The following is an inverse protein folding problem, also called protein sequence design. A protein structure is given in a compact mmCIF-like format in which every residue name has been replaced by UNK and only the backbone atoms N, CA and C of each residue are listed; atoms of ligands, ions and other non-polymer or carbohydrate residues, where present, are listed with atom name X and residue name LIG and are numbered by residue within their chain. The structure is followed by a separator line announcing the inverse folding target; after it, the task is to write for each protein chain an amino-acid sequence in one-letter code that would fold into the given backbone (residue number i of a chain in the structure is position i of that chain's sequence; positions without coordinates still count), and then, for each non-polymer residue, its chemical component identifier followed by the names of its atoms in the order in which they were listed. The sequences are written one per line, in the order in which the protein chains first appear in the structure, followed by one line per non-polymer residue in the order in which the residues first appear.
data_IF_282092030599
#
_entry.id   IF_282092030599
#
_cell.length_a   1.000
_cell.length_b   1.000
_cell.length_c   1.000
_cell.angle_alpha   90.00
_cell.angle_beta   90.00
_cell.angle_gamma   90.00
#
_symmetry.space_group_name_H-M   'P 1'
#
loop_
_entity.id
_entity.type
_entity.pdbx_description
1 polymer ?
#
# COMPACT_ATOMS: atom_id res chain seq x y z
N UNK A 1 -7.60 -4.56 -22.86
CA UNK A 1 -7.87 -3.28 -22.61
C UNK A 1 -8.89 -2.82 -23.75
N UNK A 2 -9.41 -2.92 -25.12
CA UNK A 2 -10.32 -2.69 -25.47
C UNK A 2 -11.86 -3.19 -24.96
N UNK A 3 -12.19 -4.47 -24.55
CA UNK A 3 -12.49 -4.57 -23.85
C UNK A 3 -13.04 -4.40 -22.89
N UNK A 4 -11.91 -3.58 -21.70
CA UNK A 4 -12.27 -2.83 -20.46
C UNK A 4 -13.05 -1.79 -20.87
N UNK A 5 -12.96 -1.13 -21.92
CA UNK A 5 -13.72 0.30 -22.38
C UNK A 5 -14.94 0.01 -22.95
N UNK A 6 -14.98 -0.77 -23.84
CA UNK A 6 -16.14 -1.43 -24.20
C UNK A 6 -17.42 -1.94 -23.17
N UNK A 7 -17.00 -2.69 -22.40
CA UNK A 7 -17.42 -2.85 -21.02
C UNK A 7 -18.61 -1.52 -20.51
N UNK A 8 -18.05 -0.38 -20.35
CA UNK A 8 -18.25 0.67 -20.05
C UNK A 8 -18.70 1.73 -20.71
N UNK A 9 -18.39 1.76 -22.43
CA UNK A 9 -18.56 3.08 -23.50
C UNK A 9 -18.98 2.36 -24.75
N UNK A 10 -19.86 3.04 -25.03
CA UNK A 10 -20.27 2.24 -26.75
C UNK A 10 -19.20 3.51 -27.27
N UNK A 11 -18.20 2.58 -27.79
CA UNK A 11 -17.44 3.07 -28.37
C UNK A 11 -16.15 2.21 -29.24
N UNK A 12 -16.32 2.60 -30.57
CA UNK A 12 -15.58 2.05 -32.07
C UNK A 12 -13.99 1.68 -31.82
N UNK A 13 -14.09 0.21 -32.14
CA UNK A 13 -12.51 -0.68 -31.86
C UNK A 13 -11.63 0.84 -32.18
N UNK A 14 -11.50 1.52 -33.21
CA UNK A 14 -10.75 2.52 -33.73
C UNK A 14 -10.72 3.52 -32.54
N UNK A 15 -11.05 4.06 -32.31
CA UNK A 15 -11.73 4.98 -31.17
C UNK A 15 -11.05 4.67 -29.74
N UNK A 16 -10.83 3.38 -29.43
CA UNK A 16 -10.72 2.62 -28.88
C UNK A 16 -9.53 2.31 -28.66
N UNK A 17 -8.84 2.11 -29.53
CA UNK A 17 -7.26 2.28 -29.97
C UNK A 17 -6.43 3.04 -29.59
N UNK A 18 -7.14 4.47 -30.35
CA UNK A 18 -6.03 5.99 -30.05
C UNK A 18 -6.45 5.89 -28.42
N UNK A 19 -7.66 5.71 -27.99
CA UNK A 19 -7.48 6.31 -26.05
C UNK A 19 -6.54 5.11 -25.51
N UNK A 20 -6.71 4.01 -26.02
CA UNK A 20 -5.75 2.97 -25.14
C UNK A 20 -4.06 3.19 -25.50
N UNK A 21 -3.70 3.59 -26.68
CA UNK A 21 -2.63 4.66 -27.02
C UNK A 21 -2.14 5.35 -26.21
N UNK A 22 -2.83 6.41 -26.23
CA UNK A 22 -2.34 7.42 -25.18
C UNK A 22 -2.53 7.26 -23.92
N UNK A 23 -3.27 5.89 -23.50
CA UNK A 23 -2.98 5.79 -21.47
C UNK A 23 -1.46 4.94 -21.60
N UNK A 24 -1.07 4.25 -22.68
CA UNK A 24 0.09 3.87 -22.93
C UNK A 24 1.16 4.55 -22.65
N UNK A 25 0.83 5.64 -23.04
CA UNK A 25 2.08 6.99 -23.37
C UNK A 25 2.40 7.40 -22.19
N UNK A 26 0.91 7.63 -21.04
CA UNK A 26 0.59 8.21 -19.79
C UNK A 26 1.73 7.27 -18.93
N UNK A 27 1.19 5.80 -19.17
CA UNK A 27 2.09 5.19 -18.15
C UNK A 27 3.62 4.49 -18.39
N UNK A 28 4.25 5.65 -19.38
CA UNK A 28 5.43 5.25 -20.07
C UNK A 28 5.99 4.23 -20.99
N UNK A 29 5.19 3.58 -21.66
CA UNK A 29 5.16 2.45 -22.33
C UNK A 29 5.75 3.08 -23.96
N UNK A 30 6.98 2.55 -24.07
CA UNK A 30 7.71 3.15 -25.33
C UNK A 30 7.17 2.82 -26.76
N UNK A 31 7.13 3.24 -27.21
CA UNK A 31 6.56 2.14 -28.77
C UNK A 31 5.15 1.96 -28.85
N UNK A 32 3.87 2.28 -28.24
CA UNK A 32 2.64 1.84 -27.80
C UNK A 32 1.78 1.49 -29.15
N UNK A 33 2.35 1.73 -30.52
CA UNK A 33 2.11 1.22 -31.85
C UNK A 33 2.35 -0.12 -31.96
N UNK A 34 3.32 -0.58 -31.80
CA UNK A 34 4.14 -1.74 -31.99
C UNK A 34 3.72 -2.96 -30.90
N UNK A 35 3.29 -2.08 -30.01
CA UNK A 35 3.16 -2.74 -28.50
C UNK A 35 1.59 -2.91 -28.27
N UNK A 36 0.44 -2.72 -28.70
CA UNK A 36 -0.86 -2.64 -29.23
C UNK A 36 -1.45 -4.06 -29.76
N UNK A 37 -0.66 -4.55 -30.21
CA UNK A 37 -1.23 -5.99 -30.69
C UNK A 37 0.12 -6.72 -30.28
N UNK A 38 0.94 -6.47 -29.05
CA UNK A 38 1.74 -7.33 -28.25
C UNK A 38 0.74 -8.54 -27.23
N UNK A 39 1.09 -9.80 -27.00
CA UNK A 39 0.75 -10.26 -26.06
C UNK A 39 1.19 -9.90 -24.62
N UNK A 40 1.02 -10.19 -23.32
CA UNK A 40 1.30 -10.01 -22.00
C UNK A 40 2.48 -10.74 -21.92
N UNK A 41 3.20 -11.78 -22.26
CA UNK A 41 4.70 -12.91 -22.46
C UNK A 41 5.30 -11.72 -23.34
N UNK A 42 5.52 -10.97 -24.25
CA UNK A 42 6.34 -10.40 -24.85
C UNK A 42 6.98 -8.66 -24.08
N UNK A 43 6.33 -8.48 -23.11
CA UNK A 43 6.38 -7.73 -22.29
C UNK A 43 6.97 -7.86 -21.43
N UNK A 44 8.40 -7.15 -20.52
CA UNK A 44 8.92 -7.19 -19.46
C UNK A 44 8.10 -7.12 -17.99
N UNK A 45 8.55 -7.41 -16.75
CA UNK A 45 7.42 -7.43 -15.44
C UNK A 45 6.89 -5.91 -15.48
N UNK A 46 7.75 -5.21 -15.89
CA UNK A 46 8.02 -3.58 -15.20
C UNK A 46 6.83 -2.89 -16.10
N UNK A 47 7.07 -3.47 -17.78
CA UNK A 47 6.29 -3.14 -18.63
C UNK A 47 4.53 -3.64 -18.42
N UNK A 48 4.87 -4.88 -17.97
CA UNK A 48 2.74 -5.90 -17.98
C UNK A 48 2.50 -4.92 -16.70
N UNK A 49 3.54 -4.16 -15.49
CA UNK A 49 2.49 -3.58 -14.40
C UNK A 49 2.06 -2.25 -14.61
N UNK A 50 2.66 -1.60 -15.61
CA UNK A 50 2.53 -0.38 -16.56
C UNK A 50 0.94 -0.33 -17.63
N UNK A 51 0.94 -1.83 -18.04
CA UNK A 51 0.20 -1.86 -18.78
C UNK A 51 -1.27 -2.39 -17.72
N UNK A 52 -1.12 -2.89 -16.55
CA UNK A 52 -2.35 -3.16 -15.46
C UNK A 52 -2.83 -1.63 -15.01
N UNK A 53 -1.24 -0.90 -14.57
CA UNK A 53 -2.55 0.92 -14.59
C UNK A 53 -2.91 1.11 -15.40
N UNK A 54 -2.32 1.23 -16.90
CA UNK A 54 -2.76 1.88 -18.00
C UNK A 54 -4.42 1.34 -17.89
N UNK A 55 -4.73 0.12 -18.07
CA UNK A 55 -5.86 -0.69 -17.70
C UNK A 55 -6.97 -0.12 -16.57
N UNK A 56 -6.27 0.43 -15.81
CA UNK A 56 -6.82 0.95 -14.52
C UNK A 56 -7.27 2.13 -14.61
N UNK A 57 -6.58 3.13 -15.77
CA UNK A 57 -6.93 4.35 -16.04
C UNK A 57 -7.70 4.84 -16.97
N UNK A 58 -8.19 3.96 -17.72
CA UNK A 58 -8.88 3.82 -18.97
C UNK A 58 -9.89 4.83 -19.39
N UNK A 59 -10.93 4.16 -17.81
CA UNK A 59 -12.36 4.47 -17.78
C UNK A 59 -12.72 6.08 -16.48
N UNK A 60 -10.98 6.62 -16.56
CA UNK A 60 -11.14 8.37 -15.49
C UNK A 60 -11.37 7.74 -13.86
N UNK A 61 -11.43 6.67 -13.29
CA UNK A 61 -11.81 6.20 -11.96
C UNK A 61 -11.40 7.60 -11.12
N UNK A 62 -12.49 7.54 -10.41
CA UNK A 62 -11.99 8.37 -8.91
C UNK A 62 -11.48 8.07 -8.09
N UNK A 63 -11.22 6.49 -7.95
CA UNK A 63 -10.51 5.90 -6.70
C UNK A 63 -9.41 4.51 -7.86
N UNK A 64 -8.54 4.52 -7.07
CA UNK A 64 -8.02 3.16 -7.75
C UNK A 64 -6.76 2.15 -6.23
N UNK A 65 -7.46 0.71 -6.30
CA UNK A 65 -6.95 0.36 -5.51
C UNK A 65 -5.99 -0.79 -5.73
N UNK A 66 -4.94 -0.35 -5.26
CA UNK A 66 -3.92 -1.18 -5.84
C UNK A 66 -3.23 -2.23 -4.64
N UNK A 67 -3.04 -3.40 -4.88
CA UNK A 67 -2.82 -4.44 -4.15
C UNK A 67 -1.61 -4.90 -4.37
N UNK A 68 -0.47 -5.34 -3.78
CA UNK A 68 0.95 -5.35 -3.86
C UNK A 68 1.40 -5.03 -4.95
N UNK A 69 1.12 -4.20 -5.83
CA UNK A 69 1.56 -3.90 -7.37
C UNK A 69 2.84 -4.24 -7.63
N UNK A 70 3.90 -4.15 -6.52
CA UNK A 70 5.01 -3.87 -7.24
C UNK A 70 5.77 -5.25 -6.14
N UNK A 71 5.43 -6.16 -5.84
CA UNK A 71 6.12 -7.22 -4.80
C UNK A 71 6.67 -7.77 -6.14
N UNK A 72 6.19 -8.13 -6.80
CA UNK A 72 7.39 -8.77 -8.36
C UNK A 72 8.45 -7.58 -8.60
N UNK A 73 8.96 -6.99 -8.55
CA UNK A 73 9.70 -6.13 -9.64
C UNK A 73 11.21 -5.81 -8.84
N UNK A 74 11.56 -5.85 -9.78
CA UNK A 74 13.12 -4.94 -9.41
C UNK A 74 13.11 -3.52 -8.44
N UNK A 75 13.92 -2.83 -7.34
CA UNK A 75 13.87 -1.96 -7.00
C UNK A 75 13.59 -0.66 -7.62
N UNK A 76 14.53 -0.76 -9.17
CA UNK A 76 14.55 0.44 -9.54
C UNK A 76 13.63 0.30 -10.60
N UNK A 77 12.70 -0.32 -11.09
CA UNK A 77 11.73 -0.49 -11.88
C UNK A 77 10.45 -0.62 -10.58
N UNK A 78 10.52 -0.65 -8.98
CA UNK A 78 9.19 0.07 -8.40
C UNK A 78 9.34 1.05 -7.83
N UNK A 79 10.80 1.70 -8.06
CA UNK A 79 10.94 3.74 -7.60
C UNK A 79 10.70 4.02 -8.85
N UNK A 80 10.54 3.80 -9.70
CA UNK A 80 9.97 4.11 -11.44
C UNK A 80 8.43 4.28 -11.23
N UNK A 81 7.73 3.08 -11.00
CA UNK A 81 6.25 2.92 -11.21
C UNK A 81 5.69 4.00 -9.61
N UNK A 82 6.58 3.75 -8.72
CA UNK A 82 5.83 5.00 -7.74
C UNK A 82 5.92 6.41 -8.00
N UNK A 83 6.75 6.28 -8.75
CA UNK A 83 6.87 8.13 -8.89
C UNK A 83 5.75 8.52 -10.31
N UNK A 84 5.82 7.45 -10.61
CA UNK A 84 4.67 8.07 -12.25
C UNK A 84 3.74 7.49 -11.57
N UNK A 85 2.90 7.05 -10.73
CA UNK A 85 1.46 6.26 -10.01
C UNK A 85 1.33 7.82 -9.25
N UNK A 86 2.10 8.43 -8.35
CA UNK A 86 2.32 10.00 -7.50
C UNK A 86 1.96 10.84 -8.55
N UNK A 87 2.72 11.10 -9.78
CA UNK A 87 2.16 12.10 -10.74
C UNK A 87 1.17 11.73 -11.63
N UNK A 88 0.43 10.52 -11.73
CA UNK A 88 -0.83 10.30 -12.30
C UNK A 88 -1.90 10.47 -11.58
N UNK A 89 -1.82 10.31 -10.08
CA UNK A 89 -2.80 10.44 -8.89
C UNK A 89 -3.06 12.14 -9.10
N UNK A 90 -1.91 12.86 -9.18
CA UNK A 90 -2.24 13.95 -8.92
C UNK A 90 -2.79 14.82 -10.09
N UNK A 91 -2.31 14.58 -11.93
CA UNK A 91 -2.39 14.91 -13.10
C UNK A 91 -3.97 14.35 -13.19
N UNK A 92 -4.50 13.52 -12.60
CA UNK A 92 -6.20 12.87 -12.85
C UNK A 92 -6.63 13.20 -12.24
N UNK A 93 -6.56 13.56 -10.36
CA UNK A 93 -7.17 13.88 -9.48
C UNK A 93 -7.79 12.42 -8.61
N UNK A 94 -7.15 11.30 -9.05
CA UNK A 94 -7.67 9.94 -8.75
C UNK A 94 -7.00 9.45 -7.42
N UNK A 95 -7.92 9.41 -6.18
CA UNK A 95 -7.52 8.69 -4.89
C UNK A 95 -6.82 7.60 -4.93
N UNK A 96 -5.94 7.30 -4.58
CA UNK A 96 -5.37 5.55 -4.28
C UNK A 96 -4.91 5.64 -2.84
N UNK A 97 -5.78 3.77 -2.97
CA UNK A 97 -5.00 2.86 -1.89
C UNK A 97 -4.12 2.17 -1.89
N UNK A 98 -2.85 2.25 -1.55
CA UNK A 98 -2.13 1.30 -1.98
C UNK A 98 -2.02 -0.03 -0.96
N UNK A 99 -1.88 -0.80 -1.19
CA UNK A 99 -2.12 -2.01 -0.18
C UNK A 99 -0.80 -2.76 -0.29
N UNK A 100 0.36 -2.88 0.79
CA UNK A 100 1.93 -3.14 0.97
C UNK A 100 2.01 -3.65 1.84
N UNK A 101 2.79 -4.53 2.26
CA UNK A 101 3.60 -4.83 3.62
C UNK A 101 5.28 -4.10 3.64
N UNK A 102 5.75 -3.25 2.32
CA UNK A 102 6.89 -2.58 2.24
C UNK A 102 6.58 -0.80 3.39
N UNK A 103 7.02 -0.49 4.03
CA UNK A 103 6.72 0.38 4.99
C UNK A 103 7.82 1.35 3.90
N UNK A 104 8.80 1.12 3.39
CA UNK A 104 9.98 2.35 2.31
C UNK A 104 8.49 2.55 1.29
N UNK A 105 8.16 1.68 0.74
CA UNK A 105 7.05 2.10 -0.25
C UNK A 105 6.28 3.41 0.00
N UNK A 106 5.46 2.63 1.32
CA UNK A 106 4.36 3.66 2.50
C UNK A 106 4.88 4.84 1.95
N UNK A 107 6.29 5.13 2.94
CA UNK A 107 6.72 6.55 2.92
C UNK A 107 7.26 7.28 1.56
N UNK A 108 7.09 6.50 0.67
CA UNK A 108 7.28 7.07 -0.60
C UNK A 108 6.07 7.52 -1.22
N UNK A 109 4.64 7.12 -1.11
CA UNK A 109 3.72 7.10 -1.70
C UNK A 109 2.21 8.14 -0.83
N UNK A 110 2.64 7.57 -0.19
CA UNK A 110 1.45 7.57 1.11
C UNK A 110 1.09 9.01 1.61
N UNK A 111 0.37 10.06 1.79
CA UNK A 111 0.09 10.95 2.76
C UNK A 111 -0.49 10.87 4.18
N UNK A 112 -1.22 9.56 4.09
CA UNK A 112 -1.64 8.63 5.15
C UNK A 112 -1.70 7.13 4.84
N UNK A 113 -1.26 6.63 6.35
CA UNK A 113 -1.20 4.84 6.22
C UNK A 113 -2.46 4.89 7.47
N UNK A 114 -3.00 3.52 7.32
CA UNK A 114 -3.89 2.25 7.79
C UNK A 114 -2.96 0.96 8.20
N UNK A 115 -2.20 0.94 9.44
CA UNK A 115 -1.79 0.01 10.03
C UNK A 115 -2.76 -0.65 10.19
N UNK A 116 -2.61 -2.56 9.44
CA UNK A 116 -3.42 -3.47 9.77
C UNK A 116 -2.70 -4.71 10.84
N UNK A 117 -3.53 -5.20 11.29
CA UNK A 117 -3.33 -6.72 12.29
C UNK A 117 -4.10 -7.59 12.65
N UNK A 118 -4.32 -8.41 12.34
CA UNK A 118 -5.56 -9.30 12.26
C UNK A 118 -6.63 -8.95 11.80
N UNK A 119 -6.91 -8.34 10.62
CA UNK A 119 -8.26 -7.67 10.21
C UNK A 119 -8.55 -6.46 10.37
N UNK A 120 -8.14 -6.02 11.35
CA UNK A 120 -8.36 -4.61 12.11
C UNK A 120 -7.54 -3.51 11.87
N UNK A 121 -8.16 -2.38 11.42
CA UNK A 121 -6.78 -1.03 11.87
C UNK A 121 -6.18 -1.10 13.15
N UNK A 122 -4.88 -0.77 13.16
CA UNK A 122 -4.94 -0.94 14.85
C UNK A 122 -4.24 0.52 14.84
N UNK A 123 -3.82 1.16 13.78
CA UNK A 123 -3.44 2.54 13.59
C UNK A 123 -3.51 3.20 12.29
N UNK A 124 -3.77 4.55 12.73
CA UNK A 124 -4.37 5.40 11.33
C UNK A 124 -3.92 6.87 11.44
N UNK A 125 -2.81 6.90 10.41
CA UNK A 125 -2.46 8.99 10.72
C UNK A 125 -1.82 9.30 9.51
N UNK A 126 -1.30 10.39 9.46
CA UNK A 126 -0.60 10.96 8.62
C UNK A 126 0.82 9.77 8.51
N UNK A 127 1.27 9.70 7.53
CA UNK A 127 2.43 8.68 7.26
C UNK A 127 3.72 9.22 7.87
N UNK A 128 4.26 10.89 8.23
CA UNK A 128 5.46 10.98 9.05
C UNK A 128 4.73 10.84 10.82
N UNK A 129 3.79 11.12 10.68
CA UNK A 129 3.52 10.68 12.50
C UNK A 129 3.57 9.30 12.34
N UNK A 130 3.32 8.13 11.99
CA UNK A 130 2.97 6.53 12.17
C UNK A 130 4.09 6.03 12.31
N UNK A 131 5.38 7.03 10.92
CA UNK A 131 6.60 6.41 10.87
C UNK A 131 7.58 6.59 11.84
N UNK A 132 7.27 8.17 12.18
CA UNK A 132 8.15 9.18 13.56
C UNK A 132 8.03 8.62 15.14
N UNK A 133 6.67 8.46 15.22
CA UNK A 133 5.98 8.47 16.27
C UNK A 133 4.60 7.64 16.40
N UNK A 134 4.91 6.30 16.04
CA UNK A 134 4.31 5.11 16.42
C UNK A 134 3.18 5.00 17.81
N UNK A 135 2.32 4.97 17.50
CA UNK A 135 1.38 5.06 19.23
C UNK A 135 1.08 3.77 19.31
N UNK A 136 0.78 2.77 18.30
CA UNK A 136 0.44 1.18 18.55
C UNK A 136 1.98 0.47 18.42
N UNK A 137 1.86 -0.84 19.71
CA UNK A 137 3.32 -1.68 19.75
C UNK A 137 3.69 -2.32 18.63
N UNK A 138 2.38 -2.72 17.39
CA UNK A 138 2.62 -3.79 16.86
C UNK A 138 3.43 -2.85 15.75
N UNK A 139 3.02 -1.61 15.68
CA UNK A 139 3.38 -0.75 14.28
C UNK A 139 4.92 0.15 14.68
N UNK A 140 5.36 0.25 15.89
CA UNK A 140 6.14 0.37 16.24
C UNK A 140 7.24 -0.86 16.16
N UNK A 141 6.91 -2.07 16.34
CA UNK A 141 8.11 -3.25 15.96
C UNK A 141 7.69 -3.57 14.86
N UNK A 142 7.12 -3.32 13.77
CA UNK A 142 7.07 -3.33 12.36
C UNK A 142 8.38 -2.31 12.32
N UNK A 143 8.55 -0.70 12.36
CA UNK A 143 9.24 0.15 12.15
C UNK A 143 10.68 -0.08 12.40
N UNK A 144 10.78 -1.03 13.61
CA UNK A 144 11.99 -1.19 14.58
C UNK A 144 12.37 -2.63 13.33
N UNK A 145 11.44 -3.01 12.50
CA UNK A 145 11.99 -4.69 12.07
C UNK A 145 12.68 -3.84 10.35
N UNK A 146 12.53 -2.89 10.26
CA UNK A 146 13.22 -2.16 8.83
C UNK A 146 14.73 -2.19 8.64
N UNK A 147 14.98 -3.03 7.60
CA UNK A 147 16.91 -2.84 7.53
C UNK A 147 17.43 -1.26 7.44
N UNK A 148 16.38 -0.90 7.01
CA UNK A 148 16.93 0.70 6.70
C UNK A 148 17.18 1.29 8.43
N UNK A 149 16.31 0.42 9.43
CA UNK A 149 17.39 1.36 11.04
C UNK A 149 17.88 0.39 11.61
N UNK A 150 18.61 -0.74 11.20
CA UNK A 150 19.46 -1.99 11.19
C UNK A 150 21.04 -1.16 11.48
N UNK A 151 22.07 -1.17 12.03
CA UNK A 151 23.37 -1.01 12.21
C UNK A 151 23.60 -2.48 11.11
N UNK A 152 24.71 -2.00 10.39
CA UNK A 152 25.54 -3.36 9.45
C UNK A 152 26.23 -3.88 10.86
N UNK A 153 25.83 -5.22 10.50
CA UNK A 153 26.00 -6.85 11.43
C UNK A 153 25.22 -7.14 12.48
N UNK A 154 24.48 -6.04 12.95
CA UNK A 154 23.59 -6.72 13.86
C UNK A 154 21.89 -7.21 13.62
N UNK A 155 22.04 -7.78 14.16
CA UNK A 155 20.23 -8.75 14.19
C UNK A 155 19.52 -7.92 14.11
N UNK A 156 18.40 -7.95 13.05
CA UNK A 156 17.24 -7.40 12.71
C UNK A 156 16.28 -7.68 13.66
N UNK A 157 15.18 -6.38 14.34
CA UNK A 157 14.95 -6.71 15.34
C UNK A 157 13.41 -7.15 14.70
N UNK A 158 12.93 -8.02 15.49
CA UNK A 158 11.94 -9.29 14.78
C UNK A 158 10.59 -9.15 15.71
N UNK A 159 9.29 -8.75 15.56
CA UNK A 159 8.28 -9.34 16.54
C UNK A 159 7.89 -10.40 16.75
N UNK A 160 8.05 -10.78 18.02
CA UNK A 160 7.83 -11.66 18.79
C UNK A 160 6.49 -12.90 18.87
N UNK A 161 7.03 -14.43 18.33
CA UNK A 161 6.03 -14.75 18.40
C UNK A 161 5.25 -15.41 16.68
N UNK A 162 4.21 -15.91 16.50
CA UNK A 162 3.52 -16.15 15.03
C UNK A 162 3.21 -15.38 14.89
N UNK A 163 2.53 -15.48 13.75
CA UNK A 163 0.65 -14.53 13.34
C UNK A 163 0.00 -15.27 13.54
N UNK A 164 -1.17 -15.14 14.24
CA UNK A 164 -2.25 -15.34 14.58
C UNK A 164 -3.32 -16.03 13.85
N UNK A 165 -3.70 -17.09 13.88
CA UNK A 165 -4.79 -18.06 13.31
C UNK A 165 -5.97 -16.80 13.34
N UNK A 166 -6.70 -16.35 12.26
CA UNK A 166 -8.01 -15.59 12.51
C UNK A 166 -9.19 -16.12 13.27
N UNK A 167 -9.00 -17.56 13.30
CA UNK A 167 -10.41 -18.68 13.75
C UNK A 167 -9.72 -18.50 15.28
N UNK A 168 -8.83 -17.91 15.93
CA UNK A 168 -8.60 -18.23 17.18
C UNK A 168 -7.74 -17.30 17.85
N UNK A 169 -8.51 -16.16 17.78
CA UNK A 169 -7.71 -14.84 18.20
C UNK A 169 -8.24 -14.71 19.72
N UNK A 170 -7.42 -13.99 20.61
CA UNK A 170 -7.86 -13.72 21.83
C UNK A 170 -8.70 -13.00 22.18
N UNK A 171 -9.54 -13.22 23.29
CA UNK A 171 -11.16 -12.61 23.22
C UNK A 171 -10.55 -10.78 23.82
N UNK A 172 -9.12 -10.40 23.88
CA UNK A 172 -9.13 -9.18 24.23
C UNK A 172 -8.21 -8.44 22.77
N UNK A 173 -6.98 -7.89 23.04
CA UNK A 173 -6.40 -7.59 21.85
C UNK A 173 -5.57 -8.61 21.07
N UNK A 174 -6.06 -8.09 20.23
CA UNK A 174 -5.51 -8.97 19.07
C UNK A 174 -3.49 -9.71 18.81
N UNK A 175 -3.37 -8.40 19.43
CA UNK A 175 -1.83 -7.93 19.41
C UNK A 175 -0.95 -8.75 21.14
N UNK A 176 -2.16 -8.89 22.03
CA UNK A 176 -1.45 -8.82 23.42
C UNK A 176 -0.24 -9.96 23.53
N UNK A 177 -0.81 -11.00 22.87
CA UNK A 177 0.62 -12.41 23.02
C UNK A 177 1.72 -12.19 22.17
N UNK A 178 1.62 -11.05 21.36
CA UNK A 178 2.88 -10.91 20.79
C UNK A 178 3.95 -9.30 20.90
N UNK A 179 2.62 -8.35 22.29
CA UNK A 179 3.08 -7.50 22.66
C UNK A 179 3.86 -7.01 24.07
N UNK A 180 4.96 -6.79 23.63
CA UNK A 180 5.95 -6.52 25.06
C UNK A 180 5.92 -5.35 26.16
N UNK A 181 4.26 -4.77 25.63
CA UNK A 181 3.50 -3.81 26.75
C UNK A 181 2.24 -4.55 27.01
N UNK A 182 2.05 -5.75 27.21
CA UNK A 182 0.71 -6.39 27.74
C UNK A 182 0.77 -6.60 28.51
N UNK A 183 -0.20 -5.69 29.01
CA UNK A 183 -0.77 -5.99 30.58
C UNK A 183 -2.52 -6.68 31.09
N UNK A 184 -2.63 -6.43 32.03
CA UNK A 184 -4.41 -6.85 32.48
C UNK A 184 -5.56 -6.16 31.52
N UNK A 185 -5.12 -5.22 31.49
CA UNK A 185 -5.72 -4.32 30.48
C UNK A 185 -6.11 -4.57 29.17
N UNK A 186 -5.30 -5.62 28.65
CA UNK A 186 -5.43 -5.82 27.08
C UNK A 186 -5.97 -7.15 27.15
N UNK A 187 -6.80 -7.73 28.03
CA UNK A 187 -8.12 -8.87 27.88
C UNK A 187 -9.39 -7.74 27.63
N UNK A 188 -9.09 -6.79 27.02
CA UNK A 188 -10.32 -5.91 27.06
C UNK A 188 -10.12 -5.49 25.32
N UNK A 189 -11.00 -6.27 24.73
CA UNK A 189 -10.65 -5.53 23.15
C UNK A 189 -10.78 -4.42 22.88
N UNK A 190 -9.60 -3.53 22.51
CA UNK A 190 -9.77 -1.72 22.41
C UNK A 190 -10.68 -1.72 21.41
N UNK A 191 -11.05 -0.01 21.52
CA UNK A 191 -11.68 0.51 20.58
C UNK A 191 -10.55 1.03 19.73
N UNK A 192 -11.15 1.42 18.63
CA UNK A 192 -10.41 2.91 17.59
C UNK A 192 -10.21 4.18 18.37
N UNK A 193 -9.49 4.65 18.86
CA UNK A 193 -9.48 5.97 19.60
C UNK A 193 -8.35 7.33 19.01
N UNK A 194 -9.41 8.17 18.66
CA UNK A 194 -8.68 9.29 18.35
C UNK A 194 -7.73 9.98 19.45
N UNK A 195 -6.30 10.03 19.23
CA UNK A 195 -5.70 10.70 19.97
C UNK A 195 -4.75 12.28 19.23
N UNK A 196 -5.13 12.22 17.91
CA UNK A 196 -5.30 13.43 17.23
C UNK A 196 -6.35 14.05 16.77
N UNK A 197 -6.40 15.03 16.25
CA UNK A 197 -7.58 15.53 14.99
C UNK A 197 -7.16 14.46 13.90
N UNK A 198 -6.29 13.89 13.31
CA UNK A 198 -5.70 13.13 12.06
C UNK A 198 -4.97 11.75 12.85
N UNK A 199 -4.96 11.53 14.16
CA UNK A 199 -4.32 10.38 13.72
C UNK A 199 -5.22 9.37 15.30
N UNK A 200 -5.53 7.99 14.84
CA UNK A 200 -6.29 7.77 15.62
C UNK A 200 -5.34 6.12 15.82
N UNK A 201 -5.40 5.35 17.04
CA UNK A 201 -5.32 3.52 17.78
C UNK A 201 -5.78 2.85 18.40
N UNK A 202 -5.93 1.48 18.26
CA UNK A 202 -6.27 0.78 18.76
C UNK A 202 -5.66 -0.07 19.66
N UNK A 203 -5.34 0.71 20.65
CA UNK A 203 -4.41 0.44 21.94
C UNK A 203 -5.40 0.55 23.18
N UNK A 204 -5.37 -0.12 24.28
CA UNK A 204 -5.70 0.48 25.70
C UNK A 204 -4.99 1.33 26.49
N UNK A 205 -3.31 1.14 26.06
CA UNK A 205 -2.08 1.94 26.42
C UNK A 205 -1.16 2.41 25.29
N UNK A 206 -1.83 3.00 24.89
CA UNK A 206 -0.82 3.81 23.51
C UNK A 206 0.69 3.91 23.86
N UNK A 207 1.56 4.12 23.51
CA UNK A 207 3.12 4.38 23.29
C UNK A 207 2.67 5.60 23.45
N UNK A 208 3.46 6.64 24.30
CA UNK A 208 3.82 8.12 23.82
C UNK A 208 4.38 8.38 23.09
N UNK A 209 4.04 8.38 21.95
CA UNK A 209 4.36 8.62 20.52
C UNK A 209 5.54 10.38 20.68
N UNK A 210 7.02 9.83 20.63
CA UNK A 210 8.38 10.02 21.09
C UNK A 210 7.49 11.87 21.15
N UNK A 211 7.93 12.16 22.09
CA UNK A 211 8.36 13.57 22.10
C UNK A 211 9.34 14.31 21.67
#
# INVERSE_FOLDING_TARGET
MIEALQSHRDISRDNARKIIRHAMVRVGINSPDERLNAYPHQFSGGMRQRVVIAIALLNEPDLIIADEPTTALDVTIQAQILRDMRRLSRDTRTALVWVTHDLGVVAQIAQRVAVMYAGRIVENGPTEKILKSPCHPYTEGLIASMPANALPGERLHSIPGGLPQLSKLPAGCSFAPRCNYASSACNITPELIQISSDHAVRCVSPLDGGS
#
